data_IF_016309001348
#
_entry.id   IF_016309001348
#
_cell.length_a   1.000
_cell.length_b   1.000
_cell.length_c   1.000
_cell.angle_alpha   90.00
_cell.angle_beta   90.00
_cell.angle_gamma   90.00
#
_symmetry.space_group_name_H-M   'P 1'
#
loop_
_entity.id
_entity.type
_entity.pdbx_description
1 polymer ?
#
# COMPACT_ATOMS: atom_id res chain seq x y z
N UNK A 1 -22.97 -33.59 -11.74
CA UNK A 1 -22.89 -33.12 -10.31
C UNK A 1 -22.16 -31.74 -10.63
N UNK A 2 -22.74 -30.53 -10.04
CA UNK A 2 -22.28 -29.04 -10.06
C UNK A 2 -21.45 -29.13 -8.63
N UNK A 3 -20.45 -29.19 -8.72
CA UNK A 3 -19.44 -28.95 -7.62
C UNK A 3 -19.94 -27.48 -7.34
N UNK A 4 -20.32 -27.10 -6.46
CA UNK A 4 -20.92 -25.75 -6.14
C UNK A 4 -19.49 -25.27 -6.13
N UNK A 5 -19.52 -23.43 -6.54
CA UNK A 5 -18.38 -22.58 -6.51
C UNK A 5 -17.94 -22.42 -4.42
N UNK A 6 -17.09 -22.93 -4.37
CA UNK A 6 -16.75 -23.18 -2.42
C UNK A 6 -15.77 -21.93 -2.79
N UNK A 7 -15.96 -21.02 -1.75
CA UNK A 7 -15.20 -19.77 -1.00
C UNK A 7 -14.13 -20.23 -0.12
N UNK A 8 -13.19 -20.58 -0.83
CA UNK A 8 -11.57 -21.40 -0.22
C UNK A 8 -10.73 -19.92 -0.07
N UNK A 9 -10.59 -19.59 1.08
CA UNK A 9 -9.31 -18.62 1.67
C UNK A 9 -8.28 -18.93 1.36
N UNK A 10 -7.78 -18.40 0.13
CA UNK A 10 -6.57 -18.75 0.34
C UNK A 10 -5.41 -17.77 0.94
N UNK A 11 -5.69 -16.69 1.02
CA UNK A 11 -4.39 -15.93 2.18
C UNK A 11 -5.34 -14.70 3.45
N UNK A 12 -4.60 -15.23 4.57
CA UNK A 12 -5.34 -13.97 5.58
C UNK A 12 -4.33 -12.71 5.12
N UNK A 13 -4.48 -11.47 5.14
CA UNK A 13 -3.99 -10.28 6.09
C UNK A 13 -4.36 -9.51 6.94
N UNK A 14 -3.74 -9.38 8.34
CA UNK A 14 -4.12 -8.53 9.35
C UNK A 14 -3.43 -7.25 9.48
N UNK A 15 -4.01 -6.52 10.14
CA UNK A 15 -4.22 -5.55 10.64
C UNK A 15 -2.76 -5.21 11.90
N UNK A 16 -2.96 -3.87 12.46
CA UNK A 16 -1.12 -4.20 13.03
C UNK A 16 -1.85 -4.41 14.60
N UNK A 17 -2.78 -4.17 14.56
CA UNK A 17 -3.60 -4.19 16.05
C UNK A 17 -5.29 -3.99 16.56
N UNK A 18 -5.88 -4.66 17.62
CA UNK A 18 -7.07 -4.12 17.89
C UNK A 18 -7.33 -2.69 17.82
N UNK A 19 -8.54 -2.84 16.64
CA UNK A 19 -9.49 -1.45 16.66
C UNK A 19 -8.57 -0.28 15.59
N UNK A 20 -7.33 -1.23 14.83
CA UNK A 20 -6.85 0.06 13.89
C UNK A 20 -8.18 0.34 12.45
N UNK A 21 -8.97 -0.51 12.75
CA UNK A 21 -10.57 -0.66 11.74
C UNK A 21 -9.78 -1.18 10.25
N UNK A 22 -8.66 -1.86 10.30
CA UNK A 22 -7.73 -2.64 8.51
C UNK A 22 -9.56 -3.60 8.08
N UNK A 23 -9.10 -2.63 6.99
CA UNK A 23 -10.03 -3.39 6.00
C UNK A 23 -11.23 -2.43 5.68
N UNK A 24 -11.38 -1.54 6.61
CA UNK A 24 -12.64 -0.26 6.26
C UNK A 24 -12.69 0.21 4.56
N UNK A 25 -11.60 0.27 4.03
CA UNK A 25 -11.51 0.73 2.57
C UNK A 25 -10.50 0.09 1.64
N UNK A 26 -10.94 -0.68 0.97
CA UNK A 26 -10.15 -1.37 0.18
C UNK A 26 -10.07 -0.82 -1.21
N UNK A 27 -9.14 -0.85 -2.28
CA UNK A 27 -9.26 -0.40 -3.38
C UNK A 27 -8.25 -1.48 -4.19
N UNK A 28 -8.38 -2.23 -5.42
CA UNK A 28 -7.25 -2.61 -6.24
C UNK A 28 -7.24 -2.70 -7.33
N UNK A 29 -5.87 -2.95 -8.30
CA UNK A 29 -6.03 -2.35 -9.52
C UNK A 29 -6.67 -3.48 -10.37
N UNK A 30 -7.20 -3.36 -11.62
CA UNK A 30 -7.82 -4.27 -12.43
C UNK A 30 -7.38 -5.45 -12.78
N UNK A 31 -5.73 -5.48 -12.99
CA UNK A 31 -5.04 -6.65 -13.31
C UNK A 31 -5.42 -7.62 -11.68
N UNK A 32 -5.68 -7.08 -10.60
CA UNK A 32 -5.43 -7.80 -9.47
C UNK A 32 -4.34 -8.05 -8.24
N UNK A 33 -3.26 -8.06 -9.09
CA UNK A 33 -2.34 -7.54 -8.59
C UNK A 33 -1.51 -6.45 -7.45
N UNK A 34 -2.00 -5.40 -7.37
CA UNK A 34 -2.58 -4.47 -6.43
C UNK A 34 -3.18 -4.47 -5.30
N UNK A 35 -3.30 -4.20 -4.01
CA UNK A 35 -4.66 -3.62 -3.13
C UNK A 35 -3.82 -2.86 -2.57
N UNK A 36 -4.77 -1.77 -1.68
CA UNK A 36 -5.10 -0.78 -1.17
C UNK A 36 -6.00 -1.09 0.00
N UNK A 37 -5.26 -1.24 1.15
CA UNK A 37 -6.35 -1.21 2.17
C UNK A 37 -5.91 -0.27 3.77
N UNK A 38 -6.81 0.49 4.22
CA UNK A 38 -7.18 1.36 4.59
C UNK A 38 -7.11 1.18 6.23
N UNK A 39 -6.61 1.27 7.49
CA UNK A 39 -6.60 1.08 9.00
C UNK A 39 -6.95 2.57 9.63
N UNK A 40 -7.96 2.85 9.41
CA UNK A 40 -7.85 4.56 9.98
C UNK A 40 -7.93 4.94 11.38
N UNK A 41 -7.52 3.66 12.35
CA UNK A 41 -7.03 3.65 13.81
C UNK A 41 -8.71 5.17 14.58
N UNK A 42 -9.67 4.25 15.23
CA UNK A 42 -10.24 5.36 15.59
C UNK A 42 -9.96 5.89 17.21
N UNK A 43 -9.14 5.31 17.63
CA UNK A 43 -8.52 5.02 19.22
C UNK A 43 -7.43 6.45 19.45
N UNK A 44 -7.57 6.57 20.46
CA UNK A 44 -6.39 7.52 21.04
C UNK A 44 -5.74 8.78 20.05
N UNK A 45 -4.80 8.68 19.96
CA UNK A 45 -4.19 9.83 19.16
C UNK A 45 -3.50 9.42 18.03
N UNK A 46 -3.97 8.56 17.73
CA UNK A 46 -3.69 7.29 15.97
C UNK A 46 -3.85 8.38 15.18
N UNK A 47 -2.72 8.43 14.27
CA UNK A 47 -3.06 9.24 12.78
C UNK A 47 -3.54 7.40 12.02
N UNK A 48 -4.48 7.48 11.70
CA UNK A 48 -4.59 6.17 10.39
C UNK A 48 -3.85 5.90 9.61
N UNK A 49 -3.63 5.08 8.82
CA UNK A 49 -2.65 4.13 8.32
C UNK A 49 -3.40 3.79 6.28
N UNK A 50 -2.99 3.89 5.57
CA UNK A 50 -3.14 2.99 4.41
C UNK A 50 -1.81 2.14 3.78
N UNK A 51 -2.26 1.24 3.17
CA UNK A 51 -1.29 -0.13 2.94
C UNK A 51 -1.12 0.15 1.74
N UNK A 52 -0.34 -0.62 0.93
CA UNK A 52 -0.05 -0.97 -0.04
C UNK A 52 0.33 -2.40 0.01
N UNK A 53 -0.41 -3.59 -0.48
CA UNK A 53 0.33 -5.03 -0.61
C UNK A 53 0.39 -4.94 -2.12
N UNK A 54 0.90 -5.86 -2.75
CA UNK A 54 1.48 -6.34 -3.95
C UNK A 54 1.49 -7.87 -4.38
N UNK A 55 1.36 -8.28 -5.21
CA UNK A 55 1.87 -9.78 -5.42
C UNK A 55 2.27 -10.02 -7.42
N UNK A 56 3.33 -10.80 -7.35
CA UNK A 56 3.92 -10.89 -8.74
C UNK A 56 2.71 -11.48 -9.55
N UNK A 57 1.88 -12.62 -9.43
CA UNK A 57 0.91 -13.34 -9.95
C UNK A 57 -0.58 -13.24 -8.96
N UNK A 58 -1.34 -13.86 -9.89
CA UNK A 58 -2.87 -13.86 -9.14
C UNK A 58 -2.89 -15.12 -8.39
N UNK A 59 -2.10 -16.07 -8.10
CA UNK A 59 -1.51 -17.13 -7.38
C UNK A 59 -0.83 -16.90 -6.13
N UNK A 60 0.24 -16.16 -6.05
CA UNK A 60 1.36 -15.42 -4.95
C UNK A 60 0.37 -14.55 -3.80
N UNK A 61 1.06 -15.07 -2.69
CA UNK A 61 0.37 -14.36 -1.41
C UNK A 61 0.72 -12.96 -1.74
N UNK A 62 0.00 -11.53 -1.72
CA UNK A 62 -0.11 -10.61 -1.48
C UNK A 62 1.34 -10.44 -0.04
N UNK A 63 2.14 -9.55 -0.62
CA UNK A 63 3.00 -8.86 0.45
C UNK A 63 3.12 -7.09 0.70
N UNK A 64 3.49 -6.79 1.54
CA UNK A 64 3.28 -5.28 2.22
C UNK A 64 4.61 -5.04 1.28
N UNK A 65 4.14 -3.88 0.24
CA UNK A 65 5.58 -2.71 0.26
C UNK A 65 5.32 -1.45 0.36
N UNK A 66 4.38 -0.73 0.84
CA UNK A 66 4.09 0.70 1.48
C UNK A 66 3.47 0.49 2.25
N UNK A 67 4.03 1.97 3.25
CA UNK A 67 2.55 2.35 4.29
C UNK A 67 2.92 3.45 4.07
N UNK A 68 1.98 4.11 4.69
CA UNK A 68 1.65 5.79 5.20
C UNK A 68 0.72 6.20 6.27
N UNK A 69 1.06 6.70 7.09
CA UNK A 69 0.69 7.06 8.21
C UNK A 69 -0.54 8.63 8.01
N UNK A 70 -1.52 8.74 8.69
CA UNK A 70 -1.67 9.81 9.17
C UNK A 70 -0.42 11.11 9.47
N UNK A 71 -0.18 12.40 9.13
CA UNK A 71 0.23 13.73 9.30
C UNK A 71 0.55 14.11 10.71
N UNK A 72 -0.79 13.84 11.13
CA UNK A 72 -0.87 14.06 13.04
C UNK A 72 -2.05 13.48 13.86
N UNK A 73 -1.64 13.82 15.10
CA UNK A 73 -2.65 12.67 16.21
C UNK A 73 -4.24 13.23 15.80
N UNK A 74 -5.45 12.14 15.84
CA UNK A 74 -6.91 12.11 15.49
C UNK A 74 -6.84 12.30 13.92
N UNK A 75 -6.26 12.55 12.94
CA UNK A 75 -6.16 11.89 11.52
C UNK A 75 -6.58 10.72 11.66
N UNK A 76 -7.73 10.22 10.75
CA UNK A 76 -8.24 9.23 10.32
C UNK A 76 -7.97 9.05 8.83
N UNK A 77 -6.74 8.73 8.69
CA UNK A 77 -6.52 8.84 6.74
C UNK A 77 -7.17 7.36 6.16
N UNK A 78 -7.75 7.61 5.04
CA UNK A 78 -8.07 6.18 4.75
C UNK A 78 -10.21 5.85 5.48
N UNK A 79 -10.25 6.92 6.30
CA UNK A 79 -11.62 6.09 6.84
C UNK A 79 -12.79 6.63 5.57
N UNK A 80 -12.86 7.33 4.91
CA UNK A 80 -13.68 8.31 3.72
C UNK A 80 -13.35 7.24 2.50
N UNK A 81 -12.31 6.56 2.30
CA UNK A 81 -11.98 5.82 1.05
C UNK A 81 -10.36 5.68 0.58
N UNK A 82 -10.50 4.97 -0.09
CA UNK A 82 -9.09 4.68 -1.04
C UNK A 82 -9.38 4.72 -2.25
N UNK A 83 -8.32 4.83 -2.90
CA UNK A 83 -7.92 4.14 -4.36
C UNK A 83 -6.78 4.33 -5.12
N UNK A 84 -6.75 3.32 -6.39
CA UNK A 84 -4.96 2.75 -6.49
C UNK A 84 -5.23 2.95 -8.29
N UNK A 85 -4.33 3.55 -9.04
CA UNK A 85 -3.87 3.17 -10.20
C UNK A 85 -2.91 3.58 -10.44
N UNK A 86 -2.32 2.55 -11.67
CA UNK A 86 -1.16 2.25 -12.14
C UNK A 86 -0.67 3.10 -12.84
N UNK A 87 0.35 3.64 -13.25
CA UNK A 87 0.84 4.78 -14.28
C UNK A 87 2.28 4.53 -14.52
N UNK A 88 2.64 4.29 -15.70
CA UNK A 88 4.25 3.85 -16.03
C UNK A 88 4.33 2.86 -15.22
N UNK A 89 5.83 3.42 -14.24
CA UNK A 89 6.65 2.32 -13.70
C UNK A 89 6.23 3.06 -12.18
N UNK A 90 4.93 3.44 -11.64
CA UNK A 90 4.99 3.96 -10.65
C UNK A 90 3.00 3.26 -10.17
N UNK A 91 2.70 3.12 -8.64
CA UNK A 91 1.37 3.13 -8.47
C UNK A 91 1.02 4.91 -7.96
N UNK A 92 -0.22 5.04 -8.55
CA UNK A 92 -1.24 6.36 -7.08
C UNK A 92 -1.80 5.83 -6.81
N UNK A 93 -1.77 5.99 -5.21
CA UNK A 93 -2.44 5.99 -4.43
C UNK A 93 -3.16 6.73 -3.84
N UNK A 94 -4.29 7.22 -3.61
CA UNK A 94 -5.38 8.26 -3.42
C UNK A 94 -5.74 8.10 -2.00
N UNK A 95 -5.58 8.52 -0.78
CA UNK A 95 -6.49 8.12 0.57
C UNK A 95 -6.87 9.90 1.24
N UNK A 96 -7.84 9.56 1.82
CA UNK A 96 -9.25 10.89 1.98
C UNK A 96 -8.51 10.51 3.75
N UNK A 97 -8.04 12.50 3.58
CA UNK A 97 -8.33 12.42 5.03
C UNK A 97 -9.36 12.62 5.84
N UNK A 98 -9.76 12.60 7.18
CA UNK A 98 -11.03 13.12 7.77
C UNK A 98 -10.09 12.85 8.97
N UNK A 99 -10.31 14.30 9.69
CA UNK A 99 -10.09 14.98 10.88
C UNK A 99 -10.88 15.51 11.75
N UNK A 100 -11.18 14.94 12.97
CA UNK A 100 -12.28 15.95 13.69
C UNK A 100 -11.82 16.79 14.41
N UNK A 101 -10.24 16.89 14.61
CA UNK A 101 -9.59 17.69 15.61
C UNK A 101 -8.29 18.17 15.02
N UNK A 102 -8.33 18.08 13.92
CA UNK A 102 -7.39 19.36 13.05
C UNK A 102 -6.23 18.98 13.12
N UNK A 103 -5.41 18.81 12.33
CA UNK A 103 -4.36 19.09 11.67
C UNK A 103 -4.14 20.65 11.44
N UNK A 104 -3.45 21.79 11.25
CA UNK A 104 -3.53 23.22 11.70
C UNK A 104 -3.99 23.46 10.15
N UNK A 105 -3.39 22.67 9.16
CA UNK A 105 -3.79 23.71 7.63
C UNK A 105 -4.18 23.06 6.45
N UNK A 106 -4.32 21.35 6.82
CA UNK A 106 -4.33 20.38 6.16
C UNK A 106 -6.10 19.72 6.26
N UNK A 107 -7.12 20.31 6.81
CA UNK A 107 -7.97 18.88 6.86
C UNK A 107 -9.16 19.10 5.54
N UNK A 108 -9.58 17.42 6.20
CA UNK A 108 -10.29 17.37 5.35
C UNK A 108 -9.84 17.40 3.45
N UNK A 109 -8.65 16.55 3.01
CA UNK A 109 -7.98 16.43 2.11
C UNK A 109 -7.90 14.73 1.84
N UNK A 110 -7.57 15.33 0.11
CA UNK A 110 -7.45 14.14 -0.70
C UNK A 110 -6.07 14.04 -0.64
N UNK A 111 -5.31 12.63 -0.15
CA UNK A 111 -3.83 12.45 -0.32
C UNK A 111 -3.36 12.18 -1.30
N UNK A 112 -2.49 11.95 -2.46
CA UNK A 112 -2.03 11.17 -3.38
C UNK A 112 -0.73 11.02 -3.23
N UNK A 113 -0.11 9.62 -3.08
CA UNK A 113 1.05 9.30 -3.03
C UNK A 113 1.43 8.60 -4.24
N UNK A 114 2.71 9.07 -4.23
CA UNK A 114 3.55 7.77 -5.93
C UNK A 114 3.83 6.79 -4.73
N UNK A 115 3.87 5.64 -5.10
CA UNK A 115 4.53 4.64 -4.56
C UNK A 115 5.39 3.72 -5.51
N UNK A 116 6.41 4.19 -5.72
CA UNK A 116 7.55 3.67 -6.98
C UNK A 116 9.16 3.50 -6.53
N UNK A 117 10.00 3.12 -6.97
CA UNK A 117 10.97 2.83 -6.39
C UNK A 117 11.97 4.08 -6.39
N UNK A 118 12.82 4.42 -5.55
CA UNK A 118 13.75 5.94 -5.55
C UNK A 118 15.04 5.12 -4.94
N UNK A 119 16.52 5.47 -6.24
CA UNK A 119 17.27 4.78 -5.23
C UNK A 119 17.96 5.75 -4.73
N UNK A 120 18.55 5.90 -3.76
CA UNK A 120 19.33 6.94 -3.29
C UNK A 120 20.99 7.34 -3.61
N UNK A 121 21.75 6.15 -4.62
CA UNK A 121 22.87 6.42 -5.17
C UNK A 121 22.65 5.50 -6.64
N UNK A 122 23.87 6.34 -7.56
CA UNK A 122 24.07 5.89 -8.94
C UNK A 122 24.79 4.33 -9.00
N UNK A 123 24.80 3.66 -8.19
CA UNK A 123 25.32 2.35 -7.99
C UNK A 123 23.94 1.26 -8.14
N UNK A 124 22.90 2.41 -8.41
CA UNK A 124 21.49 1.31 -8.14
C UNK A 124 20.60 1.42 -9.18
N UNK A 125 20.19 0.65 -10.03
CA UNK A 125 18.92 0.91 -10.44
C UNK A 125 17.46 0.40 -9.85
N UNK A 126 16.69 1.27 -10.48
CA UNK A 126 15.04 0.39 -10.05
C UNK A 126 14.87 -0.60 -10.80
N UNK A 127 14.46 -1.79 -9.95
CA UNK A 127 13.98 -2.83 -10.71
C UNK A 127 12.88 -3.16 -10.49
N UNK A 128 11.97 -4.41 -11.47
CA UNK A 128 10.45 -4.77 -11.04
C UNK A 128 10.70 -5.35 -12.28
N UNK A 129 9.45 -6.14 -12.05
CA UNK A 129 8.95 -7.10 -13.14
C UNK A 129 8.24 -6.84 -14.16
N UNK A 130 8.54 -7.37 -15.31
CA UNK A 130 8.42 -6.88 -16.98
C UNK A 130 6.17 -6.34 -16.79
N UNK A 131 6.23 -5.10 -16.51
CA UNK A 131 4.54 -4.72 -16.81
C UNK A 131 4.29 -4.66 -15.03
N UNK A 132 4.76 -4.41 -14.32
CA UNK A 132 4.70 -4.13 -13.46
C UNK A 132 5.55 -2.59 -12.65
N UNK A 133 5.11 -2.14 -11.87
CA UNK A 133 5.93 -1.04 -10.93
C UNK A 133 7.24 -1.72 -10.45
N UNK A 134 8.05 -0.77 -10.74
CA UNK A 134 9.26 -1.30 -10.24
C UNK A 134 9.72 -0.58 -8.70
N UNK A 135 9.67 -1.48 -7.97
CA UNK A 135 9.75 -0.85 -6.24
C UNK A 135 10.91 -1.27 -5.76
N UNK A 136 12.40 -1.92 -6.46
CA UNK A 136 13.03 -2.32 -5.71
C UNK A 136 14.34 -1.55 -6.36
N UNK A 137 15.50 -1.25 -5.47
CA UNK A 137 16.71 -1.02 -5.90
C UNK A 137 17.41 -2.03 -6.17
N UNK A 138 18.30 -2.52 -7.36
CA UNK A 138 19.20 -3.36 -7.85
C UNK A 138 20.60 -2.64 -7.98
N UNK A 139 21.74 -3.59 -7.49
CA UNK A 139 23.12 -3.09 -7.64
C UNK A 139 23.03 -3.37 -9.34
N UNK A 140 23.67 -2.23 -10.23
CA UNK A 140 23.92 -2.45 -11.54
C UNK A 140 25.32 -3.31 -11.67
N UNK A 141 25.83 -3.84 -10.78
CA UNK A 141 27.16 -5.00 -11.27
C UNK A 141 26.17 -6.06 -10.89
N UNK A 142 25.23 -6.51 -10.14
CA UNK A 142 25.08 -7.80 -9.68
C UNK A 142 23.27 -7.72 -10.56
N UNK A 143 23.31 -8.68 -11.75
CA UNK A 143 21.77 -8.44 -12.67
C UNK A 143 20.97 -9.52 -11.70
N UNK A 144 21.51 -10.11 -11.33
CA UNK A 144 20.71 -11.74 -10.42
C UNK A 144 19.97 -11.79 -9.16
N UNK A 145 20.57 -10.38 -8.11
CA UNK A 145 20.36 -10.51 -7.15
C UNK A 145 19.33 -9.37 -6.36
N UNK A 146 18.28 -9.38 -5.96
CA UNK A 146 17.06 -8.68 -5.93
C UNK A 146 17.65 -8.41 -4.27
N UNK A 147 17.39 -7.27 -3.88
CA UNK A 147 17.99 -7.19 -2.61
C UNK A 147 16.74 -6.69 -2.08
N UNK A 148 16.45 -7.55 -0.96
CA UNK A 148 15.25 -7.41 -0.21
C UNK A 148 14.70 -6.87 1.28
N UNK A 149 16.49 -5.96 1.82
CA UNK A 149 16.54 -5.47 2.97
C UNK A 149 16.46 -4.06 2.76
N UNK A 150 16.47 -3.43 1.42
CA UNK A 150 16.82 -1.72 1.32
C UNK A 150 15.43 -1.52 1.25
N UNK A 151 14.00 -1.78 1.62
CA UNK A 151 13.00 -1.28 1.86
C UNK A 151 12.49 -0.87 3.39
N UNK A 152 13.44 -1.29 4.28
CA UNK A 152 13.53 -0.97 5.69
C UNK A 152 14.08 0.38 6.16
N UNK A 153 13.80 1.73 6.28
CA UNK A 153 14.23 2.65 7.05
C UNK A 153 13.46 3.74 6.95
#
# INVERSE_FOLDING_TARGET
STTADQFTTLQTIDGEGGYDYFGSAIAMTSNGLAVVVAAPSFVGYDSGSVYLFVRFTRNDPFEQVSRVDGQCNFEYLGSLGVAIEVRDDTFLVHAKAYEPYGCIDNSNNIRTYHVGCACHNAAYTCSGYENFPKLYCQQKSSPNFIDFSLSKK
#
